data_IF_230022099602
#
_entry.id   IF_230022099602
#
_cell.length_a   1.000
_cell.length_b   1.000
_cell.length_c   1.000
_cell.angle_alpha   90.00
_cell.angle_beta   90.00
_cell.angle_gamma   90.00
#
_symmetry.space_group_name_H-M   'P 1'
#
loop_
_entity.id
_entity.type
_entity.pdbx_description
1 polymer ?
#
# COMPACT_ATOMS: atom_id res chain seq x y z
N UNK A 1 -14.87 21.03 -3.92
CA UNK A 1 -15.69 20.33 -4.17
C UNK A 1 -15.32 18.94 -4.23
N UNK A 2 -15.38 18.26 -3.40
CA UNK A 2 -14.75 16.79 -3.47
C UNK A 2 -15.19 16.31 -4.36
N UNK A 3 -13.81 15.60 -5.55
CA UNK A 3 -14.34 14.10 -6.42
C UNK A 3 -13.06 13.75 -6.37
N UNK A 4 -12.27 13.50 -5.61
CA UNK A 4 -11.52 12.37 -6.00
C UNK A 4 -11.04 11.71 -4.44
N UNK A 5 -10.90 10.03 -4.47
CA UNK A 5 -10.71 9.57 -3.34
C UNK A 5 -9.33 8.59 -3.55
N UNK A 6 -8.51 9.09 -2.58
CA UNK A 6 -7.44 8.41 -2.74
C UNK A 6 -7.32 7.02 -1.34
N UNK A 7 -7.06 6.01 -1.44
CA UNK A 7 -6.73 5.37 -1.16
C UNK A 7 -5.42 4.63 -0.64
N UNK A 8 -4.55 4.14 0.72
CA UNK A 8 -3.75 3.11 0.89
C UNK A 8 -4.30 1.76 0.69
N UNK A 9 -3.40 1.23 0.14
CA UNK A 9 -3.69 -0.40 -0.09
C UNK A 9 -3.79 -1.21 1.44
N UNK A 10 -2.85 -1.42 2.14
CA UNK A 10 -2.55 -2.59 2.89
C UNK A 10 -2.90 -2.04 4.50
N UNK A 11 -4.17 -2.79 5.05
CA UNK A 11 -4.81 -2.26 6.01
C UNK A 11 -5.66 -1.86 5.68
N UNK A 12 -6.40 -1.19 4.63
CA UNK A 12 -7.39 -0.23 4.22
C UNK A 12 -8.13 -0.69 3.09
N UNK A 13 -7.74 -0.90 2.06
CA UNK A 13 -8.52 -2.06 0.74
C UNK A 13 -8.16 -3.46 1.34
N UNK A 14 -7.21 -3.80 1.82
CA UNK A 14 -7.16 -5.33 2.23
C UNK A 14 -6.68 -5.53 3.54
N UNK A 15 -7.24 -6.69 3.97
CA UNK A 15 -6.88 -7.13 5.59
C UNK A 15 -5.38 -7.62 5.42
N UNK A 16 -4.29 -7.58 6.15
CA UNK A 16 -3.03 -7.84 5.93
C UNK A 16 -2.85 -7.92 7.83
N UNK A 17 -2.11 -8.89 7.75
CA UNK A 17 -1.10 -9.67 8.98
C UNK A 17 -0.56 -10.41 8.30
N UNK A 18 1.31 -10.14 9.78
CA UNK A 18 1.65 -11.66 9.32
C UNK A 18 2.12 -12.48 11.17
N UNK A 19 2.42 -13.32 10.74
CA UNK A 19 3.34 -14.06 11.99
C UNK A 19 4.01 -15.43 11.77
N UNK A 20 4.42 -15.79 12.80
CA UNK A 20 5.21 -16.94 12.43
C UNK A 20 5.65 -18.08 11.42
N UNK A 21 4.43 -18.59 10.96
CA UNK A 21 4.09 -19.15 10.07
C UNK A 21 4.06 -18.89 8.66
N UNK A 22 3.53 -17.73 8.76
CA UNK A 22 3.79 -16.61 7.60
C UNK A 22 5.20 -16.14 7.33
N UNK A 23 6.09 -15.73 8.27
CA UNK A 23 7.53 -15.56 8.31
C UNK A 23 8.36 -16.18 7.85
N UNK A 24 7.93 -18.00 7.99
CA UNK A 24 8.87 -19.33 8.34
C UNK A 24 8.65 -19.85 6.46
N UNK A 25 7.05 -19.37 5.96
CA UNK A 25 7.07 -19.60 4.64
C UNK A 25 7.83 -18.19 3.76
N UNK A 26 7.79 -17.04 3.84
CA UNK A 26 8.78 -16.61 3.29
C UNK A 26 9.89 -17.07 3.49
N UNK A 27 10.71 -17.49 3.97
CA UNK A 27 12.16 -17.39 4.36
C UNK A 27 12.53 -18.92 3.66
N UNK A 28 11.88 -19.61 3.67
CA UNK A 28 12.02 -20.94 2.75
C UNK A 28 11.46 -20.66 1.30
N UNK A 29 10.63 -20.05 1.09
CA UNK A 29 10.12 -19.26 -0.35
C UNK A 29 11.56 -18.60 -0.93
N UNK A 30 12.02 -17.52 -0.28
CA UNK A 30 13.43 -17.00 -0.15
C UNK A 30 14.65 -17.77 -0.54
N UNK A 31 15.01 -18.74 0.10
CA UNK A 31 15.54 -19.58 0.09
C UNK A 31 15.69 -20.45 -1.42
N UNK A 32 14.40 -21.05 -1.84
CA UNK A 32 14.38 -21.93 -2.54
C UNK A 32 14.41 -21.05 -4.05
N UNK A 33 14.10 -19.84 -4.11
CA UNK A 33 13.98 -19.00 -5.31
C UNK A 33 15.70 -18.21 -5.51
N UNK A 34 16.67 -18.25 -4.20
CA UNK A 34 18.09 -18.18 -4.47
C UNK A 34 18.31 -19.39 -5.04
N UNK A 35 18.44 -20.46 -4.16
CA UNK A 35 18.79 -21.22 -4.60
C UNK A 35 18.62 -21.98 -6.44
N UNK A 36 17.32 -21.59 -6.88
CA UNK A 36 16.92 -21.58 -8.31
C UNK A 36 17.90 -20.82 -9.39
N UNK A 37 18.03 -19.74 -8.82
CA UNK A 37 19.13 -19.02 -9.70
C UNK A 37 20.62 -19.16 -9.91
N UNK A 38 20.96 -20.21 -8.06
CA UNK A 38 22.78 -20.67 -8.10
C UNK A 38 23.04 -19.11 -7.34
N UNK A 39 22.55 -19.38 -6.24
CA UNK A 39 22.52 -18.19 -4.94
C UNK A 39 22.49 -19.25 -3.73
N UNK A 40 23.43 -20.05 -3.82
CA UNK A 40 23.78 -20.54 -2.28
C UNK A 40 24.03 -19.75 -1.00
N UNK A 41 22.75 -19.68 0.21
CA UNK A 41 23.08 -18.93 1.04
C UNK A 41 24.28 -19.05 1.90
N UNK A 42 24.84 -20.92 1.81
CA UNK A 42 25.72 -21.14 2.58
C UNK A 42 25.86 -21.09 4.26
N UNK A 43 24.70 -21.24 4.98
CA UNK A 43 24.33 -21.31 5.84
C UNK A 43 22.67 -22.14 6.85
N UNK A 44 23.13 -22.28 8.19
CA UNK A 44 21.51 -23.13 8.30
C UNK A 44 20.21 -22.26 8.17
N UNK A 45 19.49 -22.68 8.04
CA UNK A 45 17.86 -22.04 7.95
C UNK A 45 17.73 -20.86 9.26
N UNK A 46 18.08 -21.14 9.91
CA UNK A 46 18.20 -20.29 11.39
C UNK A 46 18.58 -18.98 11.00
N UNK A 47 20.22 -19.20 10.83
CA UNK A 47 21.24 -17.81 10.36
C UNK A 47 20.86 -17.65 9.41
N UNK A 48 20.37 -17.97 8.30
CA UNK A 48 19.63 -17.52 7.17
C UNK A 48 18.66 -16.03 7.49
N UNK A 49 17.55 -16.91 8.58
CA UNK A 49 16.26 -15.92 8.89
C UNK A 49 16.98 -14.80 9.52
N UNK A 50 17.95 -14.85 10.80
CA UNK A 50 18.61 -13.95 11.49
C UNK A 50 19.15 -13.05 11.18
N UNK A 51 19.80 -13.23 9.51
CA UNK A 51 20.58 -12.53 8.77
C UNK A 51 19.40 -11.48 8.03
N UNK A 52 18.48 -11.69 7.48
CA UNK A 52 17.12 -11.49 6.55
C UNK A 52 16.93 -10.26 7.51
N UNK A 53 16.34 -10.97 8.52
CA UNK A 53 15.57 -9.98 9.38
C UNK A 53 16.29 -9.08 10.11
N UNK A 54 17.54 -8.83 10.38
CA UNK A 54 18.71 -8.47 10.27
C UNK A 54 18.42 -6.78 9.32
N UNK A 55 18.89 -7.61 8.22
CA UNK A 55 19.07 -6.77 7.02
C UNK A 55 17.64 -5.55 6.72
N UNK A 56 16.39 -6.23 7.09
CA UNK A 56 14.70 -5.85 7.07
C UNK A 56 15.07 -4.45 7.85
N UNK A 57 15.56 -5.09 9.26
CA UNK A 57 15.18 -4.17 10.27
C UNK A 57 16.38 -2.88 10.46
N UNK A 58 17.36 -2.38 9.75
CA UNK A 58 18.56 -1.54 8.83
C UNK A 58 17.28 -1.15 8.14
N UNK A 59 16.95 -1.50 7.12
CA UNK A 59 16.19 -1.18 5.76
C UNK A 59 15.27 -0.01 6.70
N UNK A 60 14.52 -0.66 6.78
CA UNK A 60 13.18 -0.16 7.79
C UNK A 60 13.56 1.32 8.48
N UNK A 61 14.50 0.93 9.48
CA UNK A 61 15.13 1.81 10.07
C UNK A 61 15.46 3.71 9.23
N UNK A 62 15.93 2.80 8.38
CA UNK A 62 16.79 3.81 7.40
C UNK A 62 15.75 4.43 6.63
N UNK A 63 14.64 3.52 5.84
CA UNK A 63 13.61 4.11 4.88
C UNK A 63 12.48 5.03 6.03
N UNK A 64 12.40 4.23 7.17
CA UNK A 64 11.04 5.33 8.02
C UNK A 64 11.52 6.29 8.66
N UNK A 65 12.87 6.44 8.62
CA UNK A 65 13.72 7.80 9.42
C UNK A 65 13.80 8.71 8.02
N UNK A 66 13.78 8.26 7.57
CA UNK A 66 14.05 9.43 5.64
C UNK A 66 12.75 9.46 5.05
N UNK A 67 11.77 8.84 5.59
CA UNK A 67 10.64 8.82 4.78
C UNK A 67 10.81 8.55 3.25
N UNK A 68 12.15 7.61 3.01
CA UNK A 68 12.32 7.22 1.55
C UNK A 68 12.08 6.21 1.14
N UNK A 69 12.19 5.94 -0.11
CA UNK A 69 12.32 4.57 -0.25
C UNK A 69 13.26 4.33 -1.95
N UNK A 70 13.87 3.35 -1.25
CA UNK A 70 14.79 2.40 -2.89
C UNK A 70 14.09 0.99 -3.41
N UNK A 71 14.79 1.32 -4.69
CA UNK A 71 14.30 0.04 -5.09
C UNK A 71 14.56 -1.07 -5.04
N UNK A 72 13.96 -2.44 -5.64
CA UNK A 72 14.32 -3.47 -5.19
C UNK A 72 16.17 -3.97 -5.30
N UNK A 73 16.42 -3.33 -6.42
CA UNK A 73 17.74 -2.98 -6.92
C UNK A 73 19.11 -3.43 -5.82
N UNK A 74 18.41 -2.32 -4.98
CA UNK A 74 19.31 -1.60 -4.00
C UNK A 74 18.84 -2.30 -2.66
N UNK A 75 17.75 -2.56 -2.54
CA UNK A 75 17.02 -3.03 -0.96
C UNK A 75 17.75 -4.50 -0.62
N UNK A 76 17.89 -5.31 -1.90
CA UNK A 76 17.81 -6.98 -1.39
C UNK A 76 19.51 -7.09 -1.25
N UNK A 77 20.48 -6.67 -2.62
CA UNK A 77 21.58 -6.37 -2.12
C UNK A 77 22.46 -5.41 -0.88
N UNK A 78 22.05 -4.55 -0.93
CA UNK A 78 22.85 -3.46 0.08
C UNK A 78 22.06 -3.57 1.89
N UNK A 79 20.68 -4.44 1.79
CA UNK A 79 20.08 -4.49 3.46
C UNK A 79 19.75 -5.80 3.07
N UNK A 80 19.05 -7.14 2.66
CA UNK A 80 18.38 -7.92 2.82
C UNK A 80 19.60 -9.14 3.05
N UNK A 81 19.88 -9.09 2.18
CA UNK A 81 21.08 -10.02 1.37
C UNK A 81 22.33 -9.58 1.19
N UNK A 82 22.53 -8.65 2.51
CA UNK A 82 23.88 -7.86 1.84
C UNK A 82 25.35 -8.98 2.61
N UNK A 83 24.49 -9.38 3.98
CA UNK A 83 25.94 -10.25 4.85
C UNK A 83 25.99 -11.38 3.90
N UNK A 84 25.21 -11.69 3.20
CA UNK A 84 25.73 -13.32 2.09
C UNK A 84 26.44 -12.62 1.44
N UNK A 85 26.52 -12.44 0.95
CA UNK A 85 27.88 -11.92 -0.46
C UNK A 85 27.80 -12.30 -1.58
N UNK A 86 26.72 -12.87 -1.72
CA UNK A 86 25.75 -13.15 -3.53
C UNK A 86 26.67 -12.36 -4.60
N UNK A 87 26.80 -12.84 -5.16
CA UNK A 87 27.04 -12.18 -7.03
C UNK A 87 26.11 -11.57 -7.38
N UNK A 88 26.61 -10.00 -7.40
CA UNK A 88 25.36 -8.96 -7.86
C UNK A 88 25.07 -9.19 -8.98
N UNK A 89 25.71 -9.60 -10.26
CA UNK A 89 25.46 -9.80 -11.39
C UNK A 89 24.23 -10.99 -11.51
N UNK A 90 24.46 -11.60 -10.72
CA UNK A 90 23.28 -13.00 -10.73
C UNK A 90 21.78 -12.23 -9.55
N UNK A 91 22.09 -11.34 -8.71
CA UNK A 91 21.74 -11.26 -7.67
C UNK A 91 20.55 -9.83 -8.23
N UNK A 92 20.85 -9.21 -8.94
CA UNK A 92 19.79 -7.63 -9.12
C UNK A 92 18.81 -7.92 -10.05
N UNK A 93 19.02 -9.26 -10.86
CA UNK A 93 18.01 -9.40 -12.05
C UNK A 93 16.79 -10.32 -11.69
N UNK A 94 17.06 -10.64 -10.04
CA UNK A 94 15.62 -11.22 -9.62
C UNK A 94 15.43 -10.40 -8.47
N UNK A 95 15.95 -8.89 -7.73
CA UNK A 95 15.27 -8.44 -6.68
C UNK A 95 13.74 -8.37 -6.73
N UNK A 96 13.52 -7.75 -7.89
CA UNK A 96 12.05 -7.82 -7.87
C UNK A 96 11.05 -9.05 -8.03
N UNK A 97 11.54 -10.33 -8.41
CA UNK A 97 10.67 -11.30 -8.40
C UNK A 97 11.06 -11.75 -6.34
N UNK A 98 12.21 -11.63 -5.66
CA UNK A 98 12.20 -11.54 -4.53
C UNK A 98 11.44 -10.56 -3.93
N UNK A 99 11.28 -9.43 -4.30
CA UNK A 99 10.54 -8.15 -3.42
C UNK A 99 9.08 -8.45 -3.72
N UNK A 100 8.30 -8.97 -4.73
CA UNK A 100 7.08 -9.61 -4.61
C UNK A 100 6.88 -10.69 -3.89
N UNK A 101 8.05 -12.00 -4.30
CA UNK A 101 7.61 -12.57 -3.47
C UNK A 101 7.72 -12.76 -1.83
N UNK A 102 8.30 -11.84 -1.25
CA UNK A 102 8.23 -11.57 -0.32
C UNK A 102 6.69 -11.04 0.31
N UNK A 103 6.26 -9.60 -0.18
CA UNK A 103 4.74 -9.49 -0.23
C UNK A 103 3.65 -9.88 -0.15
N UNK A 104 3.96 -11.43 -0.96
CA UNK A 104 3.01 -12.41 -0.75
C UNK A 104 2.97 -13.61 -0.29
N UNK A 105 4.13 -13.80 0.75
CA UNK A 105 4.50 -14.53 1.55
C UNK A 105 4.79 -14.48 2.76
N UNK A 106 5.45 -13.33 3.11
CA UNK A 106 5.54 -12.44 4.89
C UNK A 106 4.18 -12.26 5.05
N UNK A 107 3.51 -11.62 4.33
CA UNK A 107 1.83 -11.30 4.68
C UNK A 107 0.96 -12.11 3.95
N UNK A 108 0.34 -12.48 4.93
CA UNK A 108 -1.08 -12.78 4.71
C UNK A 108 -2.09 -11.26 3.69
N UNK A 109 -2.54 -11.55 2.81
CA UNK A 109 -3.35 -10.40 2.19
C UNK A 109 -4.81 -11.26 1.91
N UNK A 110 -5.31 -9.84 2.07
CA UNK A 110 -7.28 -10.19 1.65
C UNK A 110 -7.53 -9.48 1.12
N UNK A 111 -8.53 -9.29 0.04
CA UNK A 111 -9.35 -7.99 -0.02
C UNK A 111 -10.57 -7.84 0.27
N UNK A 112 -10.54 -6.77 1.48
CA UNK A 112 -12.08 -6.69 2.22
C UNK A 112 -13.22 -6.75 1.66
N UNK A 113 -14.17 -7.58 2.39
CA UNK A 113 -15.63 -7.61 1.96
C UNK A 113 -16.17 -6.44 1.35
N UNK A 114 -16.32 -5.24 1.98
CA UNK A 114 -16.78 -4.46 1.65
C UNK A 114 -15.72 -3.19 0.47
N UNK A 115 -14.99 -3.48 -0.10
CA UNK A 115 -14.15 -2.71 -1.22
C UNK A 115 -14.76 -2.66 -2.67
N UNK A 116 -15.55 -3.41 -2.49
CA UNK A 116 -16.56 -3.76 -4.32
C UNK A 116 -17.25 -2.52 -4.39
N UNK A 117 -18.08 -2.76 -3.57
CA UNK A 117 -19.74 -2.11 -3.39
C UNK A 117 -19.22 -0.48 -3.07
N UNK A 118 -17.90 -0.25 -2.49
CA UNK A 118 -17.47 0.92 -2.09
C UNK A 118 -17.21 1.46 -3.53
N UNK A 119 -16.37 0.88 -3.78
CA UNK A 119 -15.75 1.05 -5.05
C UNK A 119 -16.78 1.78 -6.06
N UNK A 120 -17.94 1.15 -6.46
CA UNK A 120 -18.74 1.17 -7.16
C UNK A 120 -20.15 1.92 -7.15
N UNK A 121 -20.01 2.18 -5.45
CA UNK A 121 -20.59 3.25 -4.85
C UNK A 121 -20.11 4.74 -4.98
N UNK A 122 -18.39 4.75 -4.69
CA UNK A 122 -18.03 6.28 -5.63
C UNK A 122 -17.70 6.71 -7.07
N UNK A 123 -17.86 5.24 -7.84
CA UNK A 123 -18.13 5.36 -9.12
C UNK A 123 -19.34 6.03 -9.45
N UNK A 124 -20.41 5.43 -9.10
CA UNK A 124 -21.90 5.93 -9.60
C UNK A 124 -21.99 6.97 -9.19
N UNK A 125 -21.59 7.89 -8.07
CA UNK A 125 -21.53 9.15 -8.07
C UNK A 125 -20.67 10.20 -8.70
N UNK A 126 -19.45 9.60 -9.72
CA UNK A 126 -18.51 10.21 -10.48
C UNK A 126 -17.22 10.83 -9.40
N UNK A 127 -17.15 9.88 -8.88
CA UNK A 127 -15.68 10.26 -8.17
C UNK A 127 -14.17 9.45 -8.75
N UNK A 128 -13.76 10.00 -9.14
CA UNK A 128 -11.95 9.56 -9.33
C UNK A 128 -11.10 8.89 -8.59
N UNK A 129 -11.11 7.90 -8.39
CA UNK A 129 -10.20 6.82 -7.88
C UNK A 129 -9.23 6.87 -7.96
N UNK A 130 -7.96 6.91 -6.94
CA UNK A 130 -6.60 6.29 -7.08
C UNK A 130 -6.06 5.98 -5.50
N UNK A 131 -4.64 5.25 -5.72
CA UNK A 131 -4.29 4.51 -4.30
C UNK A 131 -2.39 5.12 -4.49
N UNK A 132 -2.11 5.40 -3.26
CA UNK A 132 -0.80 5.97 -2.60
C UNK A 132 -0.54 4.61 -1.76
N UNK A 133 0.44 3.54 -2.31
CA UNK A 133 1.21 2.53 -1.34
C UNK A 133 2.31 2.61 -0.90
N UNK A 134 2.79 2.60 0.34
CA UNK A 134 4.47 2.47 0.88
C UNK A 134 4.48 0.51 0.40
N UNK A 135 5.51 0.60 -0.42
CA UNK A 135 5.34 -1.23 -1.16
C UNK A 135 6.86 -1.03 -1.72
N UNK A 136 7.49 -1.83 -1.05
CA UNK A 136 9.05 -1.72 -1.15
C UNK A 136 9.47 -2.90 -3.09
N UNK A 137 8.21 -3.63 -3.28
CA UNK A 137 7.71 -3.99 -4.26
C UNK A 137 7.78 -3.04 -5.65
N UNK A 138 8.19 -2.96 -6.99
CA UNK A 138 7.69 -2.66 -8.07
C UNK A 138 6.31 -2.46 -8.41
N UNK A 139 5.81 -3.91 -8.54
CA UNK A 139 5.06 -4.18 -9.28
C UNK A 139 3.66 -4.80 -8.34
N UNK A 140 4.26 -5.15 -6.86
CA UNK A 140 3.49 -6.29 -5.92
C UNK A 140 1.72 -5.26 -5.85
N UNK A 141 1.44 -4.23 -6.06
CA UNK A 141 0.61 -3.43 -5.90
C UNK A 141 -0.61 -3.71 -7.31
N UNK A 142 0.31 -3.48 -8.42
CA UNK A 142 -0.24 -3.73 -9.29
C UNK A 142 -0.51 -5.23 -9.89
N UNK A 143 -0.17 -6.29 -9.49
CA UNK A 143 -0.42 -7.67 -9.57
C UNK A 143 -1.86 -7.63 -8.57
N UNK A 144 -1.61 -7.47 -7.52
CA UNK A 144 -2.55 -7.75 -6.34
C UNK A 144 -4.11 -6.96 -6.55
N UNK A 145 -4.27 -5.83 -7.29
CA UNK A 145 -5.26 -5.38 -7.91
C UNK A 145 -5.81 -6.05 -9.04
N UNK A 146 -4.75 -6.81 -9.89
CA UNK A 146 -5.34 -7.38 -10.83
C UNK A 146 -6.15 -8.87 -10.43
N UNK A 147 -5.49 -8.92 -9.29
CA UNK A 147 -5.98 -10.86 -8.78
C UNK A 147 -6.95 -10.32 -7.81
N UNK A 148 -7.24 -8.98 -7.55
CA UNK A 148 -8.63 -8.80 -6.82
C UNK A 148 -9.33 -8.20 -7.80
N UNK A 149 -9.86 -8.35 -9.19
CA UNK A 149 -9.93 -7.74 -10.03
C UNK A 149 -10.68 -6.10 -10.28
N UNK A 150 -9.86 -5.13 -9.17
CA UNK A 150 -9.98 -3.85 -9.39
C UNK A 150 -9.34 -3.18 -9.88
N UNK A 151 -8.49 -3.44 -10.34
CA UNK A 151 -7.38 -2.29 -10.86
C UNK A 151 -8.12 -1.25 -11.94
N UNK A 152 -9.30 -1.85 -13.07
CA UNK A 152 -9.87 -0.92 -13.74
C UNK A 152 -10.34 -0.17 -12.62
N UNK A 153 -10.77 0.07 -11.35
CA UNK A 153 -11.21 0.86 -10.64
C UNK A 153 -10.15 2.28 -10.39
N UNK A 154 -9.39 1.85 -10.64
CA UNK A 154 -7.81 2.86 -10.14
C UNK A 154 -7.58 3.71 -11.93
N UNK A 155 -7.89 5.21 -11.44
CA UNK A 155 -7.06 6.44 -12.33
C UNK A 155 -6.10 5.93 -12.11
N UNK A 156 -5.22 5.81 -11.16
CA UNK A 156 -3.96 6.17 -10.57
C UNK A 156 -3.65 5.33 -9.82
N UNK A 157 -2.38 4.85 -9.66
CA UNK A 157 -1.37 4.20 -8.63
C UNK A 157 -0.49 4.78 -8.63
N UNK A 158 0.06 5.21 -7.43
CA UNK A 158 1.38 5.85 -6.74
C UNK A 158 1.76 5.04 -6.05
N UNK A 159 2.92 4.51 -6.11
CA UNK A 159 3.75 3.46 -5.11
C UNK A 159 4.94 4.10 -4.86
N UNK A 160 5.74 3.79 -3.51
CA UNK A 160 6.65 4.33 -2.66
C UNK A 160 8.59 3.75 -3.79
N UNK A 161 8.24 2.31 -3.97
CA UNK A 161 9.28 2.42 -4.96
C UNK A 161 9.67 2.49 -6.60
N UNK A 162 8.58 2.74 -6.81
CA UNK A 162 8.40 4.15 -7.89
C UNK A 162 8.55 5.19 -7.60
N UNK A 163 8.54 5.81 -6.87
CA UNK A 163 8.21 7.09 -6.93
C UNK A 163 9.70 7.84 -6.18
N UNK A 164 10.38 6.63 -5.35
CA UNK A 164 11.23 6.97 -4.18
C UNK A 164 10.92 7.50 -2.94
N UNK A 165 9.69 7.82 -2.53
CA UNK A 165 8.96 8.73 -1.14
C UNK A 165 8.29 7.84 -0.92
N UNK A 166 8.09 7.49 0.63
CA UNK A 166 7.37 6.76 1.51
C UNK A 166 6.12 8.11 2.26
N UNK A 167 4.73 7.38 2.45
CA UNK A 167 3.90 8.14 3.30
C UNK A 167 4.86 7.92 5.03
N UNK A 168 5.21 9.36 5.52
CA UNK A 168 4.37 10.79 5.52
C UNK A 168 4.81 11.75 4.45
N UNK A 169 5.64 11.45 3.51
CA UNK A 169 6.07 12.09 3.09
C UNK A 169 5.45 12.95 1.97
N UNK A 170 4.92 14.40 2.19
CA UNK A 170 4.47 15.34 1.22
C UNK A 170 4.38 14.97 -0.40
N UNK A 171 5.49 14.52 -0.48
CA UNK A 171 5.96 14.19 -2.07
C UNK A 171 5.30 13.14 -2.89
N UNK A 172 5.29 12.56 -1.98
CA UNK A 172 4.31 10.60 -3.01
C UNK A 172 2.89 11.57 -2.87
N UNK A 173 1.97 12.20 -2.04
CA UNK A 173 0.95 12.47 -2.51
C UNK A 173 0.38 13.43 -3.27
N UNK A 174 1.86 14.60 -3.45
CA UNK A 174 1.93 15.73 -4.31
C UNK A 174 2.12 14.68 -6.34
N UNK A 175 2.58 13.58 -6.04
CA UNK A 175 2.99 13.18 -7.34
C UNK A 175 1.49 12.35 -8.19
N UNK A 176 0.90 12.21 -7.11
CA UNK A 176 -0.15 11.15 -7.07
C UNK A 176 -1.63 12.44 -7.55
N UNK A 177 -1.48 13.32 -6.93
CA UNK A 177 -2.66 14.56 -7.62
C UNK A 177 -2.11 15.52 -8.95
N UNK A 178 -0.45 15.27 -8.69
CA UNK A 178 -0.19 15.33 -10.48
C UNK A 178 -0.64 14.53 -11.64
N UNK A 179 -0.97 13.36 -11.13
CA UNK A 179 -1.29 12.42 -12.10
C UNK A 179 -2.69 12.32 -12.55
N UNK A 180 -3.54 12.48 -11.06
CA UNK A 180 -4.78 12.47 -11.30
C UNK A 180 -5.25 13.86 -11.80
N UNK A 181 -4.54 14.73 -11.88
CA UNK A 181 -4.80 16.41 -12.32
C UNK A 181 -5.96 17.15 -11.78
N UNK A 182 -5.89 16.97 -10.13
CA UNK A 182 -6.14 17.69 -9.14
C UNK A 182 -5.72 17.99 -8.08
N UNK A 183 -6.36 18.80 -7.12
CA UNK A 183 -5.57 19.75 -6.12
C UNK A 183 -5.66 19.14 -5.19
N UNK A 184 -4.96 18.94 -3.61
CA UNK A 184 -5.13 18.32 -2.38
C UNK A 184 -6.15 18.45 -2.19
N UNK A 185 -7.07 19.52 -2.07
CA UNK A 185 -8.22 20.63 -0.84
C UNK A 185 -9.16 19.65 -1.74
N UNK A 186 -9.23 19.21 -3.20
CA UNK A 186 -10.50 18.50 -4.09
C UNK A 186 -10.55 16.44 -3.50
N UNK A 187 -9.94 16.41 -2.91
CA UNK A 187 -9.45 15.03 -2.50
C UNK A 187 -9.78 14.29 -1.18
N UNK A 188 -10.83 13.59 -1.06
CA UNK A 188 -10.06 12.60 0.47
C UNK A 188 -9.32 11.58 0.21
N UNK A 189 -8.42 11.62 1.37
CA UNK A 189 -7.87 10.15 1.68
C UNK A 189 -7.96 8.77 2.80
N UNK A 190 -7.79 7.81 2.32
CA UNK A 190 -8.10 6.93 3.58
C UNK A 190 -7.29 5.96 3.45
N UNK A 191 -6.98 5.95 4.50
CA UNK A 191 -5.70 5.30 5.22
C UNK A 191 -6.42 4.57 6.98
N UNK A 192 -5.36 3.57 6.64
CA UNK A 192 -5.54 3.12 8.01
C UNK A 192 -4.61 3.57 9.52
N UNK A 193 -3.27 3.77 9.31
CA UNK A 193 -2.59 4.40 10.38
C UNK A 193 -2.45 6.40 10.09
N UNK A 194 -2.18 6.88 11.18
CA UNK A 194 -2.59 7.75 12.08
C UNK A 194 -1.26 8.49 11.41
N UNK A 195 -0.23 7.92 11.89
CA UNK A 195 1.15 8.55 11.67
C UNK A 195 1.65 8.90 10.17
N UNK A 196 1.45 7.80 9.07
CA UNK A 196 1.69 7.75 7.88
C UNK A 196 0.74 8.56 6.84
N UNK A 197 -0.58 8.14 7.34
CA UNK A 197 -1.81 8.31 5.82
C UNK A 197 -2.24 9.55 6.30
N UNK A 198 -2.70 9.65 7.67
CA UNK A 198 -3.70 10.94 8.31
C UNK A 198 -2.80 12.15 8.23
N UNK A 199 -1.39 11.80 9.03
CA UNK A 199 -0.52 12.96 9.46
C UNK A 199 -0.02 13.56 7.94
N UNK A 200 0.27 12.66 6.62
CA UNK A 200 0.80 12.67 5.88
C UNK A 200 -0.03 13.72 4.57
N UNK A 201 -1.23 13.06 4.15
CA UNK A 201 -2.70 13.30 3.68
C UNK A 201 -2.93 14.97 4.31
N UNK A 202 -2.86 15.20 5.23
CA UNK A 202 -2.94 16.68 6.19
C UNK A 202 -1.63 17.75 5.58
N UNK A 203 -0.80 16.88 5.58
CA UNK A 203 0.44 18.17 5.37
C UNK A 203 0.69 18.37 3.92
N UNK A 204 -0.13 17.17 2.75
CA UNK A 204 0.02 17.39 1.74
C UNK A 204 -1.34 18.77 1.18
N UNK A 205 -2.06 18.75 2.49
CA UNK A 205 -3.45 19.91 2.30
C UNK A 205 -4.39 19.43 1.93
N UNK A 206 -4.68 18.24 2.11
CA UNK A 206 -6.11 17.24 1.47
C UNK A 206 -7.27 17.73 2.23
N UNK A 207 -8.57 17.99 1.17
CA UNK A 207 -9.48 18.79 2.08
C UNK A 207 -10.19 17.34 2.94
N UNK A 208 -9.88 16.29 2.98
CA UNK A 208 -10.13 15.48 4.15
C UNK A 208 -9.27 14.19 4.51
N UNK A 209 -9.27 13.91 5.92
CA UNK A 209 -8.82 12.63 5.94
C UNK A 209 -9.12 11.54 7.07
N UNK A 210 -9.68 10.28 6.32
CA UNK A 210 -10.51 9.07 6.79
C UNK A 210 -9.72 8.22 7.11
N UNK A 211 -9.90 7.87 8.46
CA UNK A 211 -9.08 6.73 9.25
C UNK A 211 -10.08 5.66 9.21
N UNK A 212 -9.12 4.74 8.38
CA UNK A 212 -10.24 3.31 8.57
C UNK A 212 -9.02 2.05 10.02
N UNK A 213 -9.86 1.54 10.94
CA UNK A 213 -9.62 1.05 11.64
C UNK A 213 -9.32 -0.50 11.53
N UNK A 214 -8.02 -0.50 11.13
CA UNK A 214 -7.06 -2.12 11.03
C UNK A 214 -6.54 -2.62 12.45
N UNK A 215 -6.54 -4.39 12.01
CA UNK A 215 -5.69 -4.71 13.03
C UNK A 215 -4.34 -4.18 13.55
N UNK A 216 -3.71 -3.47 12.01
CA UNK A 216 -2.17 -3.01 12.12
C UNK A 216 -2.07 -1.94 12.83
N UNK A 217 -3.30 -0.82 12.55
CA UNK A 217 -2.87 0.36 12.88
C UNK A 217 -2.67 0.42 14.23
N UNK A 218 -3.43 -0.23 15.05
CA UNK A 218 -2.76 -0.02 16.66
C UNK A 218 -2.04 -0.03 17.12
N UNK A 219 -0.98 -0.60 16.98
CA UNK A 219 0.39 -1.02 16.97
C UNK A 219 1.17 -0.05 16.42
N UNK A 220 0.85 0.60 15.25
CA UNK A 220 1.55 1.32 14.45
C UNK A 220 1.86 2.99 15.44
N UNK A 221 0.25 2.91 15.64
CA UNK A 221 -0.14 4.27 15.81
C UNK A 221 0.37 4.59 17.69
N UNK A 222 0.12 3.28 17.90
CA UNK A 222 0.84 3.41 19.53
C UNK A 222 1.72 4.82 20.41
N UNK A 223 2.71 4.92 19.36
CA UNK A 223 3.54 5.79 19.53
C UNK A 223 3.16 7.10 19.13
N UNK A 224 2.43 7.12 18.00
CA UNK A 224 1.88 8.86 17.73
C UNK A 224 1.66 9.39 19.00
N UNK A 225 2.17 10.87 18.47
CA UNK A 225 1.61 11.63 20.11
C UNK A 225 0.18 12.26 20.19
N UNK A 226 0.05 12.12 21.45
CA UNK A 226 -1.36 12.52 21.81
C UNK A 226 -1.80 14.35 20.88
N UNK A 227 -1.44 14.86 20.51
CA UNK A 227 -1.88 16.02 19.77
C UNK A 227 -1.41 15.84 18.22
N UNK A 228 -1.25 14.65 17.87
CA UNK A 228 -0.91 14.97 16.31
C UNK A 228 -2.29 15.03 15.64
N UNK A 229 -2.26 15.11 14.18
CA UNK A 229 -3.13 15.49 13.65
C UNK A 229 -4.30 14.17 13.57
N UNK A 230 -5.47 15.17 13.87
CA UNK A 230 -7.00 13.50 13.47
C UNK A 230 -7.38 13.80 12.68
N UNK A 231 -8.27 12.23 12.51
CA UNK A 231 -8.72 11.95 11.40
C UNK A 231 -10.17 13.29 11.28
N UNK A 232 -10.98 13.25 10.04
CA UNK A 232 -12.12 14.06 9.70
C UNK A 232 -13.23 13.02 10.35
N UNK A 233 -12.73 11.91 10.13
CA UNK A 233 -13.77 10.77 10.06
C UNK A 233 -13.01 9.45 10.59
N UNK A 234 -13.08 8.52 11.34
CA UNK A 234 -12.55 7.34 12.17
C UNK A 234 -14.07 6.25 11.51
N UNK A 235 -13.59 5.05 10.51
CA UNK A 235 -14.71 4.47 10.45
C UNK A 235 -14.44 2.86 10.73
N UNK A 236 -15.09 1.85 10.51
CA UNK A 236 -14.91 0.60 10.86
C UNK A 236 -14.77 -0.39 9.24
N UNK A 237 -15.76 -0.21 8.28
CA UNK A 237 -16.09 -0.42 7.19
C UNK A 237 -15.50 1.04 6.43
N UNK A 238 -15.79 0.77 5.00
CA UNK A 238 -14.96 1.51 3.58
C UNK A 238 -16.24 1.97 3.63
N UNK A 239 -17.89 1.18 3.94
CA UNK A 239 -19.29 1.78 2.98
C UNK A 239 -19.64 3.17 4.33
N UNK A 240 -19.02 3.46 5.28
CA UNK A 240 -19.18 3.91 6.45
C UNK A 240 -19.17 5.34 5.72
N UNK A 241 -18.14 5.74 5.07
CA UNK A 241 -18.15 6.82 4.62
C UNK A 241 -18.90 7.43 3.44
N UNK A 242 -19.86 6.96 2.82
CA UNK A 242 -20.60 7.16 1.72
C UNK A 242 -21.51 7.95 2.06
N UNK A 243 -22.40 7.44 3.19
CA UNK A 243 -23.41 8.63 3.89
C UNK A 243 -22.47 9.91 4.30
N UNK A 244 -21.61 9.86 4.71
CA UNK A 244 -20.75 10.64 5.99
C UNK A 244 -20.20 11.74 4.21
N UNK A 245 -19.89 11.09 3.49
CA UNK A 245 -19.52 11.98 2.21
C UNK A 245 -20.78 12.54 1.36
N UNK A 246 -21.86 11.58 1.41
CA UNK A 246 -23.45 12.57 0.76
C UNK A 246 -23.75 13.80 2.06
N UNK A 247 -23.56 14.07 2.88
CA UNK A 247 -23.72 14.82 3.63
C UNK A 247 -22.40 16.13 3.26
N UNK A 248 -21.05 16.03 3.38
CA UNK A 248 -20.19 16.74 2.85
C UNK A 248 -20.33 17.58 1.47
N UNK A 249 -21.17 16.76 0.34
CA UNK A 249 -20.76 16.92 -0.65
C UNK A 249 -22.27 16.82 -1.80
N UNK A 250 -23.46 17.02 -1.12
CA UNK A 250 -24.65 17.26 -1.86
C UNK A 250 -25.10 16.78 -3.15
N UNK A 251 -23.83 17.92 -3.72
CA UNK A 251 -24.26 18.27 -4.99
C UNK A 251 -23.62 17.10 -6.12
N UNK A 252 -23.14 16.57 -5.73
CA UNK A 252 -22.85 15.25 -6.34
C UNK A 252 -23.88 14.29 -6.95
N UNK A 253 -24.92 14.35 -7.82
CA UNK A 253 -25.85 13.59 -8.00
C UNK A 253 -25.25 11.85 -8.50
N UNK A 254 -26.12 10.98 -8.26
CA UNK A 254 -25.76 9.09 -8.83
C UNK A 254 -26.30 9.68 -9.44
N UNK A 255 -25.26 9.30 -10.62
CA UNK A 255 -26.11 8.91 -11.94
C UNK A 255 -27.13 7.79 -12.40
N UNK A 256 -27.93 7.82 -12.16
CA UNK A 256 -29.28 7.17 -12.42
C UNK A 256 -28.93 5.69 -13.53
N UNK A 257 -28.56 6.51 -14.73
CA UNK A 257 -28.06 6.16 -16.11
C UNK A 257 -27.13 4.35 -16.03
N UNK A 258 -26.32 5.01 -14.69
CA UNK A 258 -25.36 3.56 -14.93
C UNK A 258 -25.66 2.41 -13.81
N UNK A 259 -26.55 2.73 -13.03
CA UNK A 259 -27.56 1.60 -12.11
C UNK A 259 -28.08 0.78 -13.23
N UNK A 260 -29.03 1.11 -14.05
CA UNK A 260 -29.38 0.11 -14.97
C UNK A 260 -28.41 -0.54 -16.22
N UNK A 261 -27.22 -0.15 -16.07
CA UNK A 261 -26.35 -1.17 -16.89
C UNK A 261 -25.42 -2.08 -16.05
N UNK A 262 -26.19 -2.76 -15.16
CA UNK A 262 -25.64 -3.53 -14.75
C UNK A 262 -25.16 -4.83 -15.39
N UNK A 263 -23.89 -4.50 -16.37
CA UNK A 263 -23.37 -5.69 -17.18
C UNK A 263 -21.61 -5.26 -16.95
N UNK A 264 -21.12 -6.14 -15.86
CA UNK A 264 -19.68 -6.25 -15.85
C UNK A 264 -19.23 -7.19 -17.28
N UNK A 265 -19.24 -6.29 -18.24
CA UNK A 265 -18.37 -7.56 -19.11
C UNK A 265 -16.74 -7.69 -18.69
N UNK A 266 -16.57 -8.56 -17.91
CA UNK A 266 -14.73 -9.11 -18.15
C UNK A 266 -14.55 -8.64 -19.07
N UNK A 267 -13.29 -8.06 -19.30
CA UNK A 267 -12.60 -8.00 -20.68
C UNK A 267 -11.54 -9.41 -20.50
N UNK A 268 -11.12 -9.85 -21.29
CA UNK A 268 -10.93 -10.85 -21.37
C UNK A 268 -9.35 -10.51 -22.04
#
# INVERSE_FOLDING_TARGET
>A
MLNTVLFDMGGTLEDIWNNQETQAKAMDALQKTLRAHGLEPGCSPEEFDRRVMAGLKEYKRWSEGLELEKKPEEIWPDYYLKEFGFDREKLIPITEELANLWEVTYYHRELRGDVLETLEALKARGYHIGIISNNASLYNVFNMLEEYGIRGCMEDVTVSSVTGYRKPHPEIFRISLRQMQTTAENCVYVGDTISRDIIGAKQAGFGKAVQIVSALSAQKDAATAADAEKPDLVIQNLLDMIPWRDQINPDMHIDEAQQSSGMFVPFF
#
